data_IF_160894668542
#
_entry.id   IF_160894668542
#
_cell.length_a   1.000
_cell.length_b   1.000
_cell.length_c   1.000
_cell.angle_alpha   90.00
_cell.angle_beta   90.00
_cell.angle_gamma   90.00
#
_symmetry.space_group_name_H-M   'P 1'
#
loop_
_entity.id
_entity.type
_entity.pdbx_description
1 polymer ?
#
# COMPACT_ATOMS: atom_id res chain seq x y z
N UNK A 1 4.66 -27.57 25.68
CA UNK A 1 5.29 -28.05 26.09
C UNK A 1 6.40 -27.35 26.23
N UNK A 2 7.06 -26.87 27.45
CA UNK A 2 8.01 -25.66 27.45
C UNK A 2 9.56 -26.00 27.37
N UNK A 3 10.32 -25.86 27.08
CA UNK A 3 12.11 -25.14 27.74
C UNK A 3 12.37 -24.17 26.90
N UNK A 4 13.42 -23.64 27.45
CA UNK A 4 13.81 -22.70 28.51
C UNK A 4 15.00 -22.13 28.40
N UNK A 5 15.21 -20.95 29.33
CA UNK A 5 16.57 -19.94 29.11
C UNK A 5 17.47 -20.34 29.26
N UNK A 6 18.61 -19.62 29.11
CA UNK A 6 19.88 -19.80 30.04
C UNK A 6 20.32 -18.33 29.48
N UNK A 7 21.11 -17.51 30.27
CA UNK A 7 21.96 -17.60 31.49
C UNK A 7 23.01 -16.37 31.90
N UNK A 8 22.63 -15.48 32.43
CA UNK A 8 23.33 -14.40 32.62
C UNK A 8 24.81 -15.00 33.55
N UNK A 9 25.73 -14.83 33.30
CA UNK A 9 26.96 -14.61 34.23
C UNK A 9 27.13 -13.10 34.50
N UNK A 10 27.69 -12.58 35.72
CA UNK A 10 28.58 -11.22 35.37
C UNK A 10 29.59 -10.88 35.81
N UNK A 11 30.22 -10.46 35.14
CA UNK A 11 31.96 -9.94 35.31
C UNK A 11 31.94 -8.69 35.96
N UNK A 12 32.00 -9.11 37.51
CA UNK A 12 33.26 -7.85 38.03
C UNK A 12 34.27 -7.71 38.29
N UNK A 13 34.79 -6.36 38.23
CA UNK A 13 35.96 -5.95 38.06
C UNK A 13 35.97 -4.94 38.26
N UNK A 14 36.68 -4.27 40.00
CA UNK A 14 36.19 -3.10 40.60
C UNK A 14 37.36 -2.40 40.37
N UNK A 15 37.29 -1.12 40.76
CA UNK A 15 38.15 0.68 41.09
C UNK A 15 38.60 0.98 40.01
N UNK A 16 38.94 2.59 40.49
CA UNK A 16 37.80 3.61 41.24
C UNK A 16 38.23 4.74 39.75
N UNK A 17 37.21 5.50 40.18
CA UNK A 17 36.72 6.43 39.60
C UNK A 17 38.23 7.55 39.39
N UNK A 18 38.82 7.78 38.55
CA UNK A 18 39.24 9.47 38.17
C UNK A 18 38.83 9.80 37.08
N UNK A 19 38.42 11.03 37.45
CA UNK A 19 37.35 12.48 37.45
C UNK A 19 38.23 12.71 36.09
N UNK A 20 38.68 12.44 34.86
CA UNK A 20 38.50 12.89 33.54
C UNK A 20 37.18 13.92 32.89
N UNK A 21 37.09 15.14 33.37
CA UNK A 21 36.08 16.14 32.74
C UNK A 21 36.54 16.39 31.14
N UNK A 22 36.15 15.33 30.89
CA UNK A 22 35.80 15.64 28.77
C UNK A 22 34.44 16.19 29.31
N UNK A 23 34.51 17.60 28.68
CA UNK A 23 33.68 18.36 28.34
C UNK A 23 33.33 18.11 26.69
N UNK A 24 32.73 16.92 26.98
CA UNK A 24 31.52 16.12 25.65
C UNK A 24 30.66 17.51 25.45
N UNK A 25 31.46 18.31 24.18
CA UNK A 25 30.68 19.03 23.55
C UNK A 25 29.27 18.14 23.14
N UNK A 26 28.30 18.89 23.30
CA UNK A 26 27.18 18.34 23.10
C UNK A 26 26.42 18.52 21.87
N UNK A 27 26.88 17.55 21.04
CA UNK A 27 26.91 17.48 19.71
C UNK A 27 25.65 17.43 19.07
N UNK A 28 24.56 17.14 20.07
CA UNK A 28 23.26 17.28 19.89
C UNK A 28 22.33 18.15 20.27
N UNK A 29 22.93 19.49 20.78
CA UNK A 29 22.15 20.86 20.83
C UNK A 29 21.92 21.09 19.89
N UNK A 30 20.72 21.96 19.96
CA UNK A 30 20.50 22.60 18.35
C UNK A 30 20.02 22.02 16.79
N UNK A 31 19.58 20.83 17.29
CA UNK A 31 19.81 19.34 16.01
C UNK A 31 18.37 20.00 16.37
N UNK A 32 17.75 20.12 17.19
CA UNK A 32 15.86 19.65 17.56
C UNK A 32 14.99 19.35 15.76
N UNK A 33 14.42 18.96 15.92
CA UNK A 33 13.34 18.45 14.87
C UNK A 33 13.20 19.92 14.21
N UNK A 34 13.00 20.55 13.40
CA UNK A 34 12.08 22.01 12.53
C UNK A 34 11.78 21.50 11.43
N UNK A 35 10.69 22.55 10.90
CA UNK A 35 10.68 21.74 9.47
C UNK A 35 11.65 22.37 8.42
N UNK A 36 12.83 22.56 8.86
CA UNK A 36 13.92 22.47 7.87
C UNK A 36 15.21 21.09 7.68
N UNK A 37 15.06 20.79 9.04
CA UNK A 37 15.56 19.42 9.16
C UNK A 37 15.36 18.31 9.42
N UNK A 38 13.60 18.47 9.12
CA UNK A 38 12.71 17.01 9.56
C UNK A 38 11.85 16.82 8.83
N UNK A 39 11.99 16.12 7.91
CA UNK A 39 10.50 15.55 7.56
C UNK A 39 10.68 13.82 7.20
N UNK A 40 9.28 13.76 7.93
CA UNK A 40 8.82 12.23 7.34
C UNK A 40 8.93 11.77 6.62
N UNK A 41 9.67 10.65 6.34
CA UNK A 41 10.18 9.85 5.24
C UNK A 41 8.90 8.82 5.18
N UNK A 42 8.23 9.18 3.69
CA UNK A 42 7.47 8.07 3.91
C UNK A 42 7.42 7.84 1.82
N UNK A 43 6.45 6.80 1.73
CA UNK A 43 6.75 6.39 -0.05
C UNK A 43 5.74 7.96 -0.79
N UNK A 44 4.85 8.40 -0.18
CA UNK A 44 4.18 9.17 -0.11
C UNK A 44 4.68 10.51 -0.70
N UNK A 45 5.87 11.36 0.29
CA UNK A 45 6.59 11.66 0.26
C UNK A 45 7.64 12.02 -1.12
N UNK A 46 8.28 10.23 -1.16
CA UNK A 46 8.99 10.42 -2.41
C UNK A 46 8.40 10.64 -3.69
N UNK A 47 6.88 9.92 -3.83
CA UNK A 47 6.30 9.95 -4.89
C UNK A 47 6.11 11.01 -5.40
N UNK A 48 5.57 12.49 -4.19
CA UNK A 48 4.81 13.63 -4.84
C UNK A 48 6.04 14.43 -5.17
N UNK A 49 7.43 14.30 -4.14
CA UNK A 49 8.91 14.67 -4.86
C UNK A 49 9.30 14.70 -5.87
N UNK A 50 9.12 13.18 -6.43
CA UNK A 50 10.03 13.06 -7.62
C UNK A 50 9.00 13.55 -8.89
N UNK A 51 7.40 13.48 -8.90
CA UNK A 51 6.61 13.65 -9.61
C UNK A 51 7.07 15.14 -9.77
N UNK A 52 7.14 16.16 -8.94
CA UNK A 52 7.57 17.25 -9.15
C UNK A 52 8.73 17.83 -9.62
N UNK A 53 10.11 17.17 -9.16
CA UNK A 53 11.11 17.05 -9.87
C UNK A 53 11.31 16.58 -10.92
N UNK A 54 10.98 15.54 -11.83
CA UNK A 54 11.23 14.44 -12.94
C UNK A 54 9.68 14.24 -13.38
N UNK A 55 8.46 15.59 -13.48
CA UNK A 55 7.43 15.16 -14.19
C UNK A 55 7.29 14.39 -15.55
N UNK A 56 8.19 14.75 -16.13
CA UNK A 56 8.44 14.03 -17.85
C UNK A 56 9.31 12.47 -17.83
N UNK A 57 9.69 12.20 -16.90
CA UNK A 57 10.92 11.15 -17.06
C UNK A 57 9.72 10.01 -16.88
N UNK A 58 9.48 8.93 -17.73
CA UNK A 58 9.09 7.77 -17.41
C UNK A 58 8.98 7.03 -15.76
N UNK A 59 7.84 7.06 -15.53
CA UNK A 59 7.75 5.77 -14.01
C UNK A 59 7.64 4.26 -14.47
N UNK A 60 6.42 4.48 -15.39
CA UNK A 60 6.00 3.01 -15.65
C UNK A 60 5.53 2.72 -17.00
N UNK A 61 6.24 0.98 -17.45
CA UNK A 61 6.17 0.55 -18.51
C UNK A 61 5.54 -0.60 -18.76
N UNK A 62 4.63 -0.94 -19.12
CA UNK A 62 3.89 -1.91 -18.90
C UNK A 62 2.94 -1.93 -20.48
N UNK A 63 3.32 -3.01 -21.10
CA UNK A 63 3.11 -3.56 -22.05
C UNK A 63 3.17 -2.13 -23.58
N UNK A 64 2.29 -1.57 -24.12
CA UNK A 64 1.94 0.08 -24.73
C UNK A 64 1.75 0.89 -23.60
N UNK A 65 1.55 0.67 -22.90
CA UNK A 65 1.59 1.75 -21.69
C UNK A 65 3.31 2.62 -21.33
N UNK A 66 3.34 3.88 -21.72
CA UNK A 66 3.94 4.32 -20.46
C UNK A 66 3.32 5.66 -19.75
N UNK A 67 3.93 5.53 -18.57
CA UNK A 67 3.58 6.70 -17.79
C UNK A 67 4.66 7.68 -17.20
N UNK A 68 4.80 8.48 -17.41
CA UNK A 68 5.34 9.67 -16.47
C UNK A 68 5.35 10.04 -14.89
N UNK A 69 6.40 10.24 -14.00
CA UNK A 69 6.00 10.72 -12.73
C UNK A 69 5.01 11.36 -12.03
N UNK A 70 4.29 12.52 -13.06
CA UNK A 70 3.37 13.28 -13.17
C UNK A 70 2.10 12.62 -13.38
N UNK A 71 1.96 12.00 -14.05
CA UNK A 71 0.57 11.48 -14.28
C UNK A 71 0.57 10.35 -13.84
N UNK A 72 1.62 9.35 -12.94
CA UNK A 72 1.51 8.30 -12.29
C UNK A 72 0.87 8.99 -10.76
N UNK A 73 1.64 10.29 -10.40
CA UNK A 73 1.17 11.16 -8.98
C UNK A 73 -0.37 11.16 -9.33
N UNK A 74 -0.80 11.96 -10.20
CA UNK A 74 -2.24 12.38 -10.50
C UNK A 74 -3.11 11.00 -10.78
N UNK A 75 -2.93 10.00 -11.21
CA UNK A 75 -3.42 8.63 -11.07
C UNK A 75 -3.50 8.43 -9.33
N UNK A 76 -2.42 7.85 -8.52
CA UNK A 76 -2.21 7.78 -7.58
C UNK A 76 -3.29 8.56 -6.49
N UNK A 77 -3.44 9.98 -6.68
CA UNK A 77 -3.68 10.71 -6.16
C UNK A 77 -5.68 10.80 -6.34
N UNK A 78 -5.87 10.85 -7.67
CA UNK A 78 -7.64 10.08 -8.36
C UNK A 78 -7.77 8.88 -7.42
N UNK A 79 -7.18 7.92 -7.37
CA UNK A 79 -7.58 6.41 -6.64
C UNK A 79 -7.49 6.88 -5.01
N UNK A 80 -6.60 7.36 -4.61
CA UNK A 80 -6.84 8.00 -2.92
C UNK A 80 -7.86 9.22 -2.53
N UNK A 81 -8.49 10.09 -3.20
CA UNK A 81 -9.37 10.63 -3.30
C UNK A 81 -10.77 10.22 -3.27
N UNK A 82 -10.48 8.77 -4.65
CA UNK A 82 -12.24 8.04 -4.66
C UNK A 82 -12.86 7.27 -3.74
N UNK A 83 -11.02 6.58 -2.87
CA UNK A 83 -11.32 6.06 -1.74
C UNK A 83 -12.35 7.06 -0.47
N UNK A 84 -11.75 7.91 -0.23
CA UNK A 84 -11.79 9.37 0.59
C UNK A 84 -13.19 9.52 0.69
N UNK A 85 -13.89 9.62 -0.74
CA UNK A 85 -15.33 10.12 -1.03
C UNK A 85 -15.83 8.61 -1.37
N UNK A 86 -15.47 7.61 -0.63
CA UNK A 86 -16.25 6.24 -0.80
C UNK A 86 -16.27 6.33 1.21
N UNK A 87 -15.81 7.12 1.87
CA UNK A 87 -15.69 7.17 3.57
C UNK A 87 -14.57 5.92 3.94
N UNK A 88 -13.51 5.81 3.11
CA UNK A 88 -12.48 4.85 3.11
C UNK A 88 -11.37 6.06 4.09
N UNK A 89 -10.97 5.15 5.32
CA UNK A 89 -9.87 6.36 5.52
C UNK A 89 -9.05 5.36 6.44
N UNK A 90 -8.56 5.95 8.07
CA UNK A 90 -7.44 5.53 8.73
C UNK A 90 -8.18 4.52 9.11
N UNK A 91 -7.51 3.32 9.35
CA UNK A 91 -7.58 1.93 9.98
C UNK A 91 -8.88 1.02 9.39
N UNK A 92 -8.88 1.49 8.14
CA UNK A 92 -10.31 0.86 6.82
C UNK A 92 -8.92 -0.02 6.58
N UNK A 93 -9.24 -1.41 6.31
CA UNK A 93 -8.37 -2.81 5.32
C UNK A 93 -9.12 -2.33 3.67
N UNK A 94 -8.32 -1.99 2.79
CA UNK A 94 -8.12 -2.61 0.90
C UNK A 94 -7.90 -3.08 0.78
N UNK A 95 -8.34 -4.50 0.30
CA UNK A 95 -7.73 -5.70 -0.13
C UNK A 95 -7.60 -5.42 -1.48
N UNK A 96 -6.29 -5.76 -2.31
CA UNK A 96 -6.59 -5.99 -3.49
C UNK A 96 -5.87 -7.10 -4.03
N UNK A 97 -6.34 -7.61 -5.35
CA UNK A 97 -6.17 -8.33 -5.84
C UNK A 97 -5.93 -8.66 -8.03
N UNK A 98 -4.20 -7.84 -8.09
CA UNK A 98 -4.11 -7.64 -9.46
C UNK A 98 -2.38 -8.38 -9.47
N UNK A 99 -2.09 -8.43 -10.88
CA UNK A 99 -0.83 -8.79 -11.34
C UNK A 99 -0.09 -7.47 -10.58
N UNK A 100 1.54 -7.85 -11.09
CA UNK A 100 2.15 -6.25 -11.34
C UNK A 100 1.75 -5.65 -12.21
N UNK A 101 0.90 -4.81 -12.13
CA UNK A 101 0.63 -4.00 -13.10
C UNK A 101 0.14 -2.40 -12.65
N UNK A 102 0.29 -1.21 -13.70
CA UNK A 102 -0.19 0.27 -12.92
C UNK A 102 -0.94 0.31 -12.12
N UNK A 103 -1.90 -0.48 -12.02
CA UNK A 103 -2.97 -0.05 -10.86
C UNK A 103 -2.58 -0.89 -9.51
N UNK A 104 -2.21 -1.76 -9.62
CA UNK A 104 -1.16 -2.51 -9.18
C UNK A 104 -0.59 -1.34 -7.82
N UNK A 105 0.19 -0.78 -8.31
CA UNK A 105 1.37 0.21 -8.20
C UNK A 105 0.69 1.64 -7.74
N UNK A 106 -0.47 2.18 -8.24
CA UNK A 106 -1.27 2.79 -7.83
C UNK A 106 -1.86 2.81 -6.64
N UNK A 107 -2.79 1.48 -6.52
CA UNK A 107 -2.85 1.16 -4.94
C UNK A 107 -1.83 1.24 -3.92
N UNK A 108 -0.67 0.93 -4.56
CA UNK A 108 0.25 1.09 -3.19
C UNK A 108 0.08 2.54 -2.46
N UNK A 109 0.23 3.35 -3.12
CA UNK A 109 -0.01 4.66 -3.06
C UNK A 109 -1.25 5.41 -3.08
N UNK A 110 -2.46 5.07 -3.31
CA UNK A 110 -3.56 5.72 -3.52
C UNK A 110 -4.75 5.54 -2.21
N UNK A 111 -4.43 4.06 -1.81
CA UNK A 111 -4.96 3.41 -0.48
C UNK A 111 -4.17 4.17 0.91
N UNK A 112 -2.86 4.39 0.74
CA UNK A 112 -2.48 5.06 1.61
C UNK A 112 -2.14 6.74 1.61
N UNK A 113 -2.79 7.15 0.66
CA UNK A 113 -2.63 8.78 0.74
C UNK A 113 -4.35 8.80 1.28
N UNK A 114 -5.28 8.07 0.88
CA UNK A 114 -6.46 7.59 1.74
C UNK A 114 -6.03 7.69 3.20
N UNK A 115 -5.36 7.23 3.96
CA UNK A 115 -4.65 6.69 5.00
C UNK A 115 -5.25 5.60 5.52
N UNK A 116 -5.60 4.63 4.58
CA UNK A 116 -5.97 3.35 5.30
C UNK A 116 -5.19 1.98 4.79
N UNK A 117 -5.20 1.18 4.96
CA UNK A 117 -4.10 0.04 4.90
C UNK A 117 -4.68 -1.18 3.91
N UNK A 118 -3.05 -1.02 2.92
CA UNK A 118 -3.18 -1.81 2.08
C UNK A 118 -3.44 -3.27 2.56
N UNK A 119 -4.11 -4.23 1.87
CA UNK A 119 -3.75 -5.61 1.63
C UNK A 119 -3.60 -6.39 0.77
N UNK A 120 -2.74 -6.87 -0.29
CA UNK A 120 -1.83 -6.94 -1.50
C UNK A 120 -2.24 -9.07 -1.60
N UNK A 121 -3.13 -9.59 -2.06
CA UNK A 121 -4.28 -10.62 -2.39
C UNK A 121 -2.56 -11.38 -2.97
N UNK A 122 -1.97 -12.79 -2.53
CA UNK A 122 -1.14 -13.59 -3.86
C UNK A 122 -2.42 -13.93 -4.76
N UNK A 123 -2.04 -14.00 -5.91
CA UNK A 123 -2.68 -14.51 -7.12
C UNK A 123 -2.89 -15.41 -7.31
N UNK A 124 -2.04 -16.70 -6.46
CA UNK A 124 -1.86 -17.86 -6.43
C UNK A 124 -2.67 -18.63 -5.40
N UNK A 125 -3.79 -17.85 -4.86
CA UNK A 125 -4.35 -18.44 -3.58
C UNK A 125 -5.98 -18.60 -3.71
N UNK A 126 -6.40 -19.97 -3.33
CA UNK A 126 -7.56 -20.68 -3.39
C UNK A 126 -8.66 -19.53 -3.06
N UNK A 127 -9.79 -19.70 -3.72
CA UNK A 127 -11.29 -19.35 -3.02
C UNK A 127 -11.23 -18.67 -1.62
N UNK A 128 -11.16 -20.23 -0.68
CA UNK A 128 -11.36 -20.41 0.61
C UNK A 128 -10.56 -19.80 1.02
N UNK A 129 -9.01 -19.47 1.18
CA UNK A 129 -7.99 -18.62 1.89
C UNK A 129 -8.29 -17.44 1.19
N UNK A 130 -8.91 -16.71 0.18
CA UNK A 130 -8.96 -15.59 -0.17
C UNK A 130 -10.03 -15.21 0.70
N UNK A 131 -11.34 -15.70 0.92
CA UNK A 131 -12.21 -15.75 1.66
C UNK A 131 -12.16 -15.53 2.93
N UNK A 132 -11.38 -16.55 3.85
CA UNK A 132 -10.53 -16.32 4.72
C UNK A 132 -9.41 -14.94 5.21
N UNK A 133 -8.95 -14.32 4.36
CA UNK A 133 -8.12 -13.34 4.15
C UNK A 133 -9.01 -11.85 4.43
N UNK A 134 -9.84 -12.12 3.84
CA UNK A 134 -11.05 -10.95 3.45
C UNK A 134 -11.88 -10.12 4.98
N UNK A 135 -12.29 -11.60 5.91
CA UNK A 135 -12.97 -12.09 6.45
C UNK A 135 -12.06 -11.60 7.55
N UNK A 136 -10.78 -11.95 7.84
CA UNK A 136 -9.71 -11.98 8.92
C UNK A 136 -9.29 -10.42 9.10
N UNK A 137 -8.97 -10.14 7.56
CA UNK A 137 -8.66 -8.75 7.65
C UNK A 137 -9.77 -7.44 7.73
N UNK A 138 -10.74 -8.26 8.04
CA UNK A 138 -12.09 -7.05 8.28
C UNK A 138 -11.57 -6.23 6.65
N UNK A 139 -11.87 -6.78 5.51
CA UNK A 139 -11.44 -6.07 3.96
C UNK A 139 -12.83 -5.04 4.02
N UNK A 140 -12.77 -3.56 4.28
CA UNK A 140 -13.53 -2.82 3.54
C UNK A 140 -14.19 -2.48 2.15
N UNK A 141 -13.38 -2.93 1.63
CA UNK A 141 -13.19 -2.51 -0.01
C UNK A 141 -12.34 -3.18 -0.75
N UNK A 142 -12.69 -3.98 -1.92
CA UNK A 142 -11.72 -5.08 -2.74
C UNK A 142 -11.76 -4.17 -4.04
N UNK A 143 -10.34 -3.99 -4.32
CA UNK A 143 -9.92 -3.73 -5.55
C UNK A 143 -9.31 -5.22 -6.50
N UNK A 144 -10.16 -5.98 -7.53
CA UNK A 144 -9.70 -6.66 -8.02
C UNK A 144 -9.88 -6.56 -9.78
N UNK A 145 -8.42 -7.28 -10.15
CA UNK A 145 -8.21 -7.19 -12.05
C UNK A 145 -9.24 -8.22 -12.09
N UNK A 146 -9.89 -7.98 -13.51
CA UNK A 146 -11.24 -8.77 -13.88
C UNK A 146 -10.58 -10.66 -14.50
N UNK A 147 -9.38 -9.87 -14.84
CA UNK A 147 -8.82 -11.67 -15.13
C UNK A 147 -8.76 -12.95 -14.05
N UNK A 148 -8.73 -12.25 -12.65
CA UNK A 148 -8.71 -12.92 -11.50
C UNK A 148 -10.50 -13.34 -11.32
N UNK A 149 -11.66 -12.80 -11.65
CA UNK A 149 -12.83 -12.82 -11.22
C UNK A 149 -13.54 -13.94 -11.31
N UNK A 150 -13.07 -15.72 -11.84
CA UNK A 150 -14.10 -16.91 -11.46
C UNK A 150 -13.05 -17.04 -10.23
N UNK A 151 -11.87 -16.91 -8.97
CA UNK A 151 -11.57 -17.15 -8.00
C UNK A 151 -11.94 -16.45 -7.29
N UNK A 152 -12.20 -14.77 -7.44
CA UNK A 152 -12.70 -13.67 -6.68
C UNK A 152 -14.17 -14.22 -6.35
N UNK A 153 -15.01 -14.41 -7.14
CA UNK A 153 -16.43 -14.85 -7.59
C UNK A 153 -16.66 -16.28 -6.50
N UNK A 154 -15.78 -16.77 -6.22
CA UNK A 154 -16.05 -17.85 -5.47
C UNK A 154 -15.26 -17.49 -4.24
N UNK A 155 -14.78 -16.49 -4.03
CA UNK A 155 -14.64 -16.68 -2.83
C UNK A 155 -15.39 -15.44 -2.20
N UNK A 156 -15.95 -14.31 -2.77
CA UNK A 156 -17.06 -13.91 -2.36
C UNK A 156 -18.61 -14.43 -2.12
N UNK A 157 -19.15 -15.53 -3.42
CA UNK A 157 -19.83 -16.20 -2.68
C UNK A 157 -19.79 -16.78 -0.92
N UNK A 158 -18.56 -17.34 -0.96
CA UNK A 158 -18.26 -18.13 0.41
C UNK A 158 -18.80 -17.26 1.58
N UNK A 159 -18.13 -15.75 1.18
CA UNK A 159 -18.93 -14.75 2.57
C UNK A 159 -20.02 -14.08 2.62
N UNK A 160 -20.45 -14.61 1.32
CA UNK A 160 -22.19 -13.94 1.73
C UNK A 160 -22.75 -12.62 1.90
N UNK A 161 -23.11 -12.24 2.53
CA UNK A 161 -23.55 -10.71 3.52
C UNK A 161 -22.40 -9.92 3.78
N UNK A 162 -21.16 -10.70 4.11
CA UNK A 162 -20.25 -10.28 4.69
C UNK A 162 -18.85 -9.90 3.07
N UNK A 163 -19.59 -9.61 2.21
CA UNK A 163 -18.59 -9.66 0.98
C UNK A 163 -18.19 -8.46 1.36
N UNK A 164 -16.88 -7.68 1.04
CA UNK A 164 -16.76 -6.55 0.81
C UNK A 164 -17.32 -5.99 -0.58
N UNK A 165 -17.62 -4.49 -0.78
CA UNK A 165 -17.62 -4.26 -1.94
C UNK A 165 -16.45 -4.16 -2.76
N UNK A 166 -16.92 -4.90 -4.12
CA UNK A 166 -15.41 -4.81 -5.29
C UNK A 166 -15.89 -3.85 -6.52
N UNK A 167 -14.71 -3.39 -6.46
CA UNK A 167 -13.86 -2.39 -7.46
C UNK A 167 -13.26 -3.28 -8.70
N UNK A 168 -13.97 -2.97 -10.25
CA UNK A 168 -13.35 -3.89 -10.85
C UNK A 168 -11.43 -3.12 -11.42
N UNK A 169 -11.02 -3.36 -11.58
CA UNK A 169 -9.96 -2.91 -12.74
C UNK A 169 -9.55 -3.93 -13.94
N UNK A 170 -10.08 -2.62 -14.78
CA UNK A 170 -9.96 -3.07 -16.53
C UNK A 170 -8.35 -3.11 -16.90
N UNK A 171 -7.35 -3.75 -16.85
CA UNK A 171 -6.24 -4.06 -17.92
C UNK A 171 -6.29 -4.00 -18.64
N UNK A 172 -6.17 -2.73 -19.92
CA UNK A 172 -5.92 -3.23 -21.48
C UNK A 172 -4.87 -4.01 -22.08
N UNK A 173 -3.65 -4.50 -21.42
CA UNK A 173 -2.72 -5.09 -21.29
C UNK A 173 -3.06 -6.72 -21.16
N UNK A 174 -3.74 -6.56 -20.10
CA UNK A 174 -4.15 -8.48 -18.99
C UNK A 174 -5.23 -8.80 -20.68
N UNK A 175 -5.28 -10.52 -20.11
CA UNK A 175 -6.26 -11.49 -20.68
C UNK A 175 -8.20 -10.59 -20.57
N UNK A 176 -8.73 -9.82 -19.53
CA UNK A 176 -9.38 -9.24 -19.27
C UNK A 176 -10.88 -10.26 -18.33
N UNK A 177 -11.60 -10.14 -18.17
CA UNK A 177 -12.71 -11.22 -17.67
C UNK A 177 -14.00 -10.37 -17.05
N UNK A 178 -14.61 -11.09 -16.42
CA UNK A 178 -15.90 -10.82 -15.92
C UNK A 178 -16.13 -9.79 -14.48
N UNK A 179 -16.71 -8.85 -14.99
CA UNK A 179 -16.67 -7.60 -13.62
C UNK A 179 -17.73 -7.85 -12.90
N UNK A 180 -16.96 -7.98 -12.02
CA UNK A 180 -17.63 -8.34 -10.22
C UNK A 180 -18.23 -7.37 -9.58
N UNK A 181 -17.96 -5.74 -9.50
CA UNK A 181 -18.13 -5.03 -8.94
C UNK A 181 -19.68 -4.27 -9.49
N UNK A 182 -20.41 -4.11 -9.11
CA UNK A 182 -21.30 -3.19 -9.12
C UNK A 182 -21.35 -2.05 -9.30
N UNK A 183 -19.92 -1.00 -9.41
CA UNK A 183 -19.65 -0.11 -9.39
C UNK A 183 -18.37 -0.02 -10.16
N UNK A 184 -18.37 0.94 -11.12
CA UNK A 184 -16.89 1.61 -11.39
C UNK A 184 -16.15 2.13 -10.56
N UNK A 185 -15.12 2.29 -10.91
CA UNK A 185 -13.99 3.16 -10.24
C UNK A 185 -14.35 4.67 -10.98
N UNK A 186 -15.16 5.46 -10.81
CA UNK A 186 -15.39 6.59 -11.32
C UNK A 186 -14.08 7.03 -11.62
N UNK A 187 -12.69 6.85 -12.19
CA UNK A 187 -11.87 7.15 -12.43
C UNK A 187 -11.36 6.27 -13.70
N UNK A 188 -10.91 6.68 -14.89
CA UNK A 188 -10.76 5.80 -16.19
C UNK A 188 -9.59 4.95 -16.03
N UNK A 189 -9.49 4.14 -15.16
CA UNK A 189 -8.73 2.70 -16.07
C UNK A 189 -9.38 2.71 -17.45
N UNK A 190 -8.70 3.67 -18.23
CA UNK A 190 -8.98 3.49 -19.18
C UNK A 190 -10.21 3.00 -19.85
N UNK A 191 -11.10 3.88 -20.81
CA UNK A 191 -12.12 3.96 -21.30
C UNK A 191 -11.95 4.38 -22.93
N UNK A 192 -11.51 3.58 -23.45
CA UNK A 192 -11.47 4.03 -24.92
C UNK A 192 -12.23 4.38 -25.61
N UNK A 193 -12.18 5.76 -26.10
CA UNK A 193 -12.83 6.38 -27.05
C UNK A 193 -12.58 5.88 -28.42
N UNK A 194 -13.42 5.14 -28.79
CA UNK A 194 -13.45 4.87 -31.01
C UNK A 194 -15.38 5.17 -30.66
#
# INVERSE_FOLDING_TARGET
MAVAWGGWYPVRNETPHHAEDTTMTDFITGLEKTEANYQALSPLSFLARTAKVWPERTAIVHGSIRRTWAETFERCKRLGAALAARGIGPGDVVAVMAPNIPAMVEAHFGVAMAGAVLNTLNTRLDAPTIAYILRHGEAKLLLSDTEFAPVIAAALAELSDNAPPVIDIDDPEGPGGARLGAMDLAYPVVTHTH
#
